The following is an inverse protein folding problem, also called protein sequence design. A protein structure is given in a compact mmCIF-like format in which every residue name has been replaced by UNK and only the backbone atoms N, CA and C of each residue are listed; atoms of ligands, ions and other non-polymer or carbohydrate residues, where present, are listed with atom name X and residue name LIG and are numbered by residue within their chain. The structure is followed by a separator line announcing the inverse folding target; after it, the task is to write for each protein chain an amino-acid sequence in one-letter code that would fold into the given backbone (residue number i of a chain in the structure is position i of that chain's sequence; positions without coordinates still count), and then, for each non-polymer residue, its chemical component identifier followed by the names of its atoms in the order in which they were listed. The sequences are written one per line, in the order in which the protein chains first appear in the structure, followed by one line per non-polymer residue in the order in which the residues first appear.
data_IF_503874649503
#
_entry.id   IF_503874649503
#
_cell.length_a   1.000
_cell.length_b   1.000
_cell.length_c   1.000
_cell.angle_alpha   90.00
_cell.angle_beta   90.00
_cell.angle_gamma   90.00
#
_symmetry.space_group_name_H-M   'P 1'
#
loop_
_entity.id
_entity.type
_entity.pdbx_description
1 polymer ?
#
# COMPACT_ATOMS: atom_id res chain seq x y z
N UNK A 1 31.56 -16.93 -5.61
CA UNK A 1 32.17 -16.74 -4.40
C UNK A 1 31.77 -15.01 -4.37
N UNK A 2 30.35 -14.56 -4.09
CA UNK A 2 30.06 -13.09 -4.30
C UNK A 2 30.69 -12.72 -2.47
N UNK A 3 31.61 -11.64 -2.50
CA UNK A 3 31.74 -11.29 -1.19
C UNK A 3 31.99 -12.47 0.03
N UNK A 4 32.60 -13.42 -0.48
CA UNK A 4 32.94 -14.78 0.41
C UNK A 4 31.88 -15.80 0.94
N UNK A 5 30.55 -15.38 0.08
CA UNK A 5 29.27 -16.10 0.24
C UNK A 5 29.43 -17.16 -0.94
N UNK A 6 28.36 -18.76 -0.35
CA UNK A 6 28.36 -19.62 -1.52
C UNK A 6 26.84 -18.79 -2.07
N UNK A 7 26.47 -18.04 -3.70
CA UNK A 7 25.48 -18.02 -3.94
C UNK A 7 24.27 -18.85 -3.38
N UNK A 8 24.48 -20.22 -3.67
CA UNK A 8 23.67 -21.45 -3.23
C UNK A 8 22.60 -20.68 -2.01
N UNK A 9 23.54 -20.53 -0.85
CA UNK A 9 22.83 -20.36 0.20
C UNK A 9 21.64 -18.74 0.31
N UNK A 10 22.30 -17.93 -0.34
CA UNK A 10 21.49 -16.16 -1.09
C UNK A 10 19.94 -16.91 -1.69
N UNK A 11 20.69 -18.34 -2.72
CA UNK A 11 19.11 -18.48 -3.39
C UNK A 11 18.45 -19.41 -2.29
N UNK A 12 18.98 -20.07 -1.87
CA UNK A 12 18.08 -20.83 -0.63
C UNK A 12 17.31 -20.61 0.45
N UNK A 13 18.37 -19.33 0.86
CA UNK A 13 17.77 -18.26 2.41
C UNK A 13 16.49 -17.27 1.53
N UNK A 14 16.81 -17.21 -0.04
CA UNK A 14 15.18 -16.21 -0.79
C UNK A 14 14.54 -16.92 -0.80
N UNK A 15 14.48 -18.39 -0.92
CA UNK A 15 13.59 -19.04 -1.60
C UNK A 15 12.45 -19.59 -0.01
N UNK A 16 13.03 -19.99 1.31
CA UNK A 16 12.57 -19.95 2.44
C UNK A 16 12.13 -18.56 2.81
N UNK A 17 12.74 -17.36 1.89
CA UNK A 17 11.94 -15.93 2.65
C UNK A 17 10.89 -15.46 2.16
N UNK A 18 10.96 -15.66 0.97
CA UNK A 18 9.61 -16.13 0.44
C UNK A 18 8.09 -16.56 0.74
N UNK A 19 8.40 -18.21 1.32
CA UNK A 19 7.39 -18.83 1.81
C UNK A 19 7.28 -18.54 2.63
N UNK A 20 7.91 -18.06 3.82
CA UNK A 20 7.98 -17.62 5.42
C UNK A 20 7.31 -16.34 5.43
N UNK A 21 7.35 -15.21 4.56
CA UNK A 21 6.84 -14.05 3.97
C UNK A 21 5.03 -14.38 3.90
N UNK A 22 5.34 -14.92 3.38
CA UNK A 22 3.62 -15.73 2.23
C UNK A 22 2.71 -16.50 3.61
N UNK A 23 3.90 -17.30 4.46
CA UNK A 23 3.01 -17.76 5.66
C UNK A 23 2.74 -16.93 6.69
N UNK A 24 3.70 -15.87 6.78
CA UNK A 24 3.52 -14.88 7.99
C UNK A 24 2.17 -13.87 7.79
N UNK A 25 2.35 -13.58 6.71
CA UNK A 25 1.26 -12.56 6.28
C UNK A 25 -0.31 -13.24 5.93
N UNK A 26 -0.47 -14.67 5.42
CA UNK A 26 -1.94 -15.34 5.15
C UNK A 26 -2.03 -15.88 6.20
N UNK A 27 -1.24 -16.57 7.15
CA UNK A 27 -1.79 -17.47 8.21
C UNK A 27 -1.59 -16.52 9.83
N UNK A 28 -0.60 -15.62 10.09
CA UNK A 28 -0.55 -15.32 11.42
C UNK A 28 -0.82 -13.68 11.75
N UNK A 29 -1.70 -13.73 10.28
CA UNK A 29 -2.37 -11.73 10.43
C UNK A 29 -1.30 -11.23 11.12
N UNK A 30 -0.22 -11.31 10.98
CA UNK A 30 0.86 -9.46 11.32
C UNK A 30 0.88 -8.90 9.87
N UNK A 31 0.88 -7.46 10.43
CA UNK A 31 0.71 -6.21 10.02
C UNK A 31 2.13 -6.75 8.84
N UNK A 32 2.12 -6.58 7.58
CA UNK A 32 2.76 -6.75 6.54
C UNK A 32 4.54 -6.29 6.52
N UNK A 33 4.39 -4.65 7.17
CA UNK A 33 5.62 -4.32 7.95
C UNK A 33 6.44 -5.22 8.71
N UNK A 34 5.89 -5.72 9.41
CA UNK A 34 6.76 -6.40 11.16
C UNK A 34 7.01 -8.26 10.27
N UNK A 35 6.20 -8.43 8.98
CA UNK A 35 6.35 -9.57 8.37
C UNK A 35 7.65 -9.80 7.07
N UNK A 36 7.61 -8.09 7.04
CA UNK A 36 8.58 -8.03 6.24
C UNK A 36 9.76 -7.80 7.04
N UNK A 37 9.82 -6.74 7.75
CA UNK A 37 11.47 -7.22 8.58
C UNK A 37 11.83 -8.16 8.93
N UNK A 38 11.19 -9.50 10.11
CA UNK A 38 11.55 -10.77 10.36
C UNK A 38 12.15 -11.72 9.02
N UNK A 39 11.11 -11.27 7.95
CA UNK A 39 11.58 -12.23 6.57
C UNK A 39 13.12 -11.99 6.62
N UNK A 40 13.15 -10.67 6.26
CA UNK A 40 14.29 -9.97 5.99
C UNK A 40 15.73 -10.69 6.93
N UNK A 41 15.32 -10.45 8.18
CA UNK A 41 16.32 -11.10 9.30
C UNK A 41 16.72 -12.40 9.08
N UNK A 42 15.51 -13.28 8.99
CA UNK A 42 15.86 -14.82 8.12
C UNK A 42 15.96 -14.56 7.55
N UNK A 43 16.19 -14.10 5.97
CA UNK A 43 17.14 -14.60 5.14
C UNK A 43 18.62 -13.89 4.90
N UNK A 44 18.38 -12.86 5.80
CA UNK A 44 20.46 -12.75 5.84
C UNK A 44 21.35 -13.56 6.59
N UNK A 45 20.08 -14.27 7.63
CA UNK A 45 21.04 -14.80 8.71
C UNK A 45 20.94 -16.74 7.96
N UNK A 46 20.27 -16.88 7.00
CA UNK A 46 20.59 -18.05 6.17
C UNK A 46 21.24 -17.92 4.94
N UNK A 47 21.69 -16.28 4.48
CA UNK A 47 22.22 -16.38 3.07
C UNK A 47 23.92 -15.79 4.06
N UNK A 48 24.12 -16.21 5.41
CA UNK A 48 25.49 -15.72 6.12
C UNK A 48 25.36 -14.60 6.41
N UNK A 49 24.92 -13.64 6.38
CA UNK A 49 25.11 -13.11 6.54
C UNK A 49 25.53 -12.43 7.92
N UNK A 50 26.42 -11.26 8.42
CA UNK A 50 26.99 -10.99 9.50
C UNK A 50 26.03 -9.72 10.18
N UNK A 51 25.59 -10.85 11.59
CA UNK A 51 24.57 -9.80 12.32
C UNK A 51 24.69 -8.72 12.88
N UNK A 52 26.04 -8.22 12.85
CA UNK A 52 26.28 -6.99 13.75
C UNK A 52 27.00 -6.01 11.94
N UNK A 53 26.86 -4.55 11.82
CA UNK A 53 27.74 -3.69 11.06
C UNK A 53 28.88 -4.39 10.91
N UNK A 54 29.61 -5.14 10.44
CA UNK A 54 30.92 -5.29 9.78
C UNK A 54 31.47 -4.13 8.88
N UNK A 55 32.75 -3.77 9.10
CA UNK A 55 33.27 -2.26 8.57
C UNK A 55 34.08 -3.49 7.90
N UNK A 56 33.90 -3.76 6.05
CA UNK A 56 34.94 -4.10 5.69
C UNK A 56 35.93 -3.76 5.45
N UNK A 57 37.50 -3.80 5.33
CA UNK A 57 38.96 -3.10 4.79
C UNK A 57 38.45 -1.91 3.88
N UNK A 58 37.52 -2.44 2.90
CA UNK A 58 37.29 -1.55 2.04
C UNK A 58 36.07 -0.28 2.02
N UNK A 59 36.05 -0.07 3.06
CA UNK A 59 35.33 1.16 3.75
C UNK A 59 33.81 0.60 4.01
N UNK A 60 33.09 -0.83 3.29
CA UNK A 60 31.83 -0.89 3.09
C UNK A 60 31.39 -1.37 4.55
N UNK A 61 29.89 -0.74 4.64
CA UNK A 61 29.60 -1.46 5.77
C UNK A 61 28.70 -2.74 5.35
N UNK A 62 29.25 -4.36 6.33
CA UNK A 62 27.98 -4.93 5.87
C UNK A 62 27.29 -5.89 6.69
N UNK A 63 26.08 -6.12 6.68
CA UNK A 63 25.44 -6.78 7.79
C UNK A 63 24.10 -6.65 8.24
N UNK A 64 23.12 -7.41 8.54
CA UNK A 64 21.89 -7.45 8.15
C UNK A 64 21.01 -6.07 8.51
N UNK A 65 21.43 -5.25 9.42
CA UNK A 65 21.30 -3.98 9.89
C UNK A 65 20.96 -2.74 8.77
N UNK A 66 22.24 -3.08 8.47
CA UNK A 66 22.61 -2.02 7.64
C UNK A 66 21.31 -2.16 5.97
N UNK A 67 21.71 -3.38 5.46
CA UNK A 67 20.87 -3.65 4.13
C UNK A 67 19.18 -3.59 4.62
N UNK A 68 18.98 -3.74 5.57
CA UNK A 68 17.16 -3.78 5.71
C UNK A 68 17.17 -1.75 5.87
N UNK A 69 17.69 -1.05 6.92
CA UNK A 69 17.92 0.13 7.22
C UNK A 69 18.70 0.99 5.94
N UNK A 70 19.13 0.39 4.65
CA UNK A 70 19.89 1.13 3.17
C UNK A 70 18.96 0.73 2.36
N UNK A 71 18.13 -0.68 2.36
CA UNK A 71 17.08 -0.75 1.49
C UNK A 71 15.98 -0.43 1.81
N UNK A 72 15.11 -0.29 3.28
CA UNK A 72 14.44 0.59 3.33
C UNK A 72 14.18 2.25 3.34
N UNK A 73 15.41 2.67 3.67
CA UNK A 73 15.67 3.99 3.63
C UNK A 73 15.61 4.84 2.01
N UNK A 74 16.65 3.65 1.44
CA UNK A 74 16.42 3.65 -0.01
C UNK A 74 14.91 4.26 -0.68
N UNK A 75 13.89 3.19 -0.13
CA UNK A 75 12.87 3.16 -0.70
C UNK A 75 11.84 4.01 -0.08
N UNK A 76 12.23 4.58 1.32
CA UNK A 76 11.51 5.85 1.29
C UNK A 76 12.14 7.29 1.04
N UNK A 77 13.10 7.13 0.54
CA UNK A 77 14.05 8.12 0.05
C UNK A 77 13.16 8.51 -1.46
N UNK A 78 12.76 7.44 -2.26
CA UNK A 78 12.30 7.50 -3.38
C UNK A 78 10.86 8.30 -3.62
N UNK A 79 10.17 7.55 -2.35
CA UNK A 79 8.74 7.79 -2.48
C UNK A 79 7.95 7.93 -1.26
N UNK A 80 8.87 8.08 -0.06
CA UNK A 80 8.30 8.51 1.10
C UNK A 80 7.48 9.82 1.40
N UNK A 81 8.50 11.00 0.51
CA UNK A 81 7.61 12.17 0.49
C UNK A 81 6.26 12.35 -0.19
N UNK A 82 6.08 11.57 -1.23
CA UNK A 82 5.20 11.54 -2.28
C UNK A 82 3.69 10.60 -1.27
N UNK A 83 4.43 9.21 -0.39
CA UNK A 83 3.59 8.81 0.41
C UNK A 83 2.65 9.75 1.64
N UNK A 84 3.65 10.26 2.09
CA UNK A 84 3.65 11.22 3.17
C UNK A 84 2.34 12.80 2.75
N UNK A 85 2.76 13.12 2.08
CA UNK A 85 2.05 14.03 1.45
C UNK A 85 0.67 13.67 0.94
N UNK A 86 0.68 12.24 0.15
CA UNK A 86 -0.55 11.92 0.13
C UNK A 86 -1.79 11.39 1.63
N UNK A 87 -0.88 10.69 2.30
CA UNK A 87 -2.03 10.81 3.80
C UNK A 87 -2.43 12.23 4.05
N UNK A 88 -1.17 12.90 4.51
CA UNK A 88 -1.77 14.34 4.65
C UNK A 88 -3.20 15.37 3.85
N UNK A 89 -2.54 14.97 2.63
CA UNK A 89 -4.16 15.44 1.61
C UNK A 89 -5.40 14.38 2.08
N UNK A 90 -4.87 12.80 1.86
CA UNK A 90 -6.23 12.15 2.15
C UNK A 90 -6.83 12.64 3.53
N UNK A 91 -6.14 12.62 5.04
CA UNK A 91 -6.57 13.46 5.87
C UNK A 91 -7.49 14.69 6.04
N UNK A 92 -7.07 15.50 5.07
CA UNK A 92 -7.80 16.82 4.83
C UNK A 92 -9.27 17.00 4.19
N UNK A 93 -8.46 15.96 3.05
CA UNK A 93 -10.07 15.23 2.55
C UNK A 93 -10.97 14.36 3.23
N UNK A 94 -10.69 13.92 4.30
CA UNK A 94 -11.47 13.37 4.78
C UNK A 94 -12.44 14.09 5.91
N UNK A 95 -11.74 14.96 6.56
CA UNK A 95 -11.99 15.79 7.22
C UNK A 95 -12.48 17.43 7.05
N UNK A 96 -12.45 17.68 5.69
CA UNK A 96 -13.06 18.49 5.15
C UNK A 96 -14.75 18.60 4.74
N UNK A 97 -14.26 16.91 4.07
CA UNK A 97 -15.86 16.41 3.35
C UNK A 97 -15.47 17.08 1.67
N UNK A 98 -14.42 17.27 1.37
CA UNK A 98 -13.97 17.38 -0.07
C UNK A 98 -14.55 16.24 -1.12
N UNK A 99 -14.15 14.94 -0.55
CA UNK A 99 -14.40 13.70 -1.18
C UNK A 99 -15.67 13.40 -1.78
N UNK A 100 -16.63 14.16 -0.42
CA UNK A 100 -18.13 14.37 -0.45
C UNK A 100 -19.02 15.08 -1.60
N UNK A 101 -18.34 16.28 -1.44
CA UNK A 101 -18.58 17.25 -2.03
C UNK A 101 -18.46 16.99 -3.67
N UNK A 102 -16.93 16.58 -4.28
CA UNK A 102 -16.50 15.98 -5.24
C UNK A 102 -17.54 15.15 -5.88
N UNK A 103 -18.11 14.01 -5.26
CA UNK A 103 -18.86 12.48 -5.64
C UNK A 103 -20.57 13.72 -5.89
N UNK A 104 -20.97 14.37 -4.72
CA UNK A 104 -22.02 15.55 -5.08
C UNK A 104 -21.76 16.29 -6.62
N UNK A 105 -20.69 17.04 -6.66
CA UNK A 105 -20.72 17.86 -7.82
C UNK A 105 -20.56 16.85 -9.51
N UNK A 106 -19.79 16.30 -9.30
CA UNK A 106 -19.43 15.19 -10.39
C UNK A 106 -21.22 14.19 -10.89
N UNK A 107 -21.82 13.90 -10.07
CA UNK A 107 -23.36 13.74 -10.33
C UNK A 107 -24.26 14.90 -10.75
N UNK A 108 -23.90 15.67 -10.32
CA UNK A 108 -24.75 16.96 -10.92
C UNK A 108 -24.17 17.32 -12.59
N UNK A 109 -23.02 17.09 -12.71
CA UNK A 109 -22.10 17.06 -14.26
C UNK A 109 -22.63 15.76 -14.97
N UNK A 110 -22.88 14.90 -14.40
CA UNK A 110 -22.63 13.69 -15.72
C UNK A 110 -24.43 13.60 -15.83
N UNK A 111 -25.32 14.00 -15.03
CA UNK A 111 -26.89 13.95 -15.16
C UNK A 111 -27.47 12.91 -14.32
N UNK A 112 -28.63 12.80 -14.64
CA UNK A 112 -29.52 11.60 -14.21
C UNK A 112 -29.02 10.54 -14.98
N UNK A 113 -29.53 9.46 -14.75
CA UNK A 113 -29.02 7.84 -15.38
C UNK A 113 -27.39 7.45 -15.26
N UNK A 114 -26.45 8.57 -15.25
CA UNK A 114 -25.17 7.85 -15.33
C UNK A 114 -24.03 8.26 -13.61
N UNK A 115 -25.11 7.78 -12.74
CA UNK A 115 -24.85 7.70 -11.44
C UNK A 115 -23.30 6.78 -11.26
N UNK A 116 -23.51 5.63 -11.55
CA UNK A 116 -22.18 4.66 -11.71
C UNK A 116 -20.94 5.27 -12.07
N UNK A 117 -21.04 5.85 -13.45
CA UNK A 117 -20.03 6.66 -13.93
C UNK A 117 -19.49 7.49 -13.11
N UNK A 118 -20.19 8.47 -12.81
CA UNK A 118 -20.54 9.95 -11.70
C UNK A 118 -19.48 9.12 -10.45
N UNK A 119 -20.07 7.94 -10.42
CA UNK A 119 -19.27 7.57 -8.65
C UNK A 119 -17.76 6.65 -8.76
N UNK A 120 -17.70 6.00 -10.50
CA UNK A 120 -16.27 6.03 -10.40
C UNK A 120 -15.64 6.55 -10.90
N UNK A 121 -15.78 7.62 -12.10
CA UNK A 121 -14.79 8.89 -12.08
C UNK A 121 -14.76 9.96 -10.52
N UNK A 122 -15.44 9.83 -9.75
CA UNK A 122 -15.26 10.50 -8.11
C UNK A 122 -14.24 9.50 -7.28
N UNK A 123 -14.09 8.05 -7.56
CA UNK A 123 -13.60 7.52 -6.75
C UNK A 123 -12.13 6.99 -7.51
N UNK A 124 -12.14 7.30 -8.67
CA UNK A 124 -10.49 7.43 -9.75
C UNK A 124 -9.48 9.10 -9.20
N UNK A 125 -10.45 9.98 -9.04
CA UNK A 125 -10.07 11.36 -8.79
C UNK A 125 -9.49 11.28 -7.07
N UNK A 126 -10.17 10.64 -6.15
CA UNK A 126 -10.34 10.84 -4.68
C UNK A 126 -9.32 9.93 -4.10
N UNK A 127 -9.03 8.34 -4.90
CA UNK A 127 -7.70 7.41 -4.55
C UNK A 127 -6.75 7.83 -4.81
N UNK A 128 -6.49 9.04 -5.82
CA UNK A 128 -4.89 9.63 -6.02
C UNK A 128 -4.56 10.11 -4.67
N UNK A 129 -5.45 10.59 -4.09
CA UNK A 129 -4.70 11.13 -2.76
C UNK A 129 -4.88 10.38 -1.23
N UNK A 130 -6.06 10.04 -1.75
CA UNK A 130 -6.68 8.98 -0.28
C UNK A 130 -6.48 7.27 -0.95
N UNK A 131 -6.03 7.03 0.17
CA UNK A 131 -6.07 5.21 0.13
C UNK A 131 -7.27 4.39 -0.39
N UNK A 132 -7.28 3.36 -1.02
CA UNK A 132 -8.62 2.91 -1.23
C UNK A 132 -9.64 2.22 0.05
N UNK A 133 -8.50 2.03 1.14
CA UNK A 133 -9.56 1.23 1.65
C UNK A 133 -10.52 2.99 2.61
N UNK A 134 -9.73 3.64 3.00
CA UNK A 134 -10.29 5.19 3.72
C UNK A 134 -11.18 5.57 2.40
N UNK A 135 -11.05 6.16 1.30
CA UNK A 135 -11.72 5.93 0.24
C UNK A 135 -12.90 5.33 0.28
N UNK A 136 -13.36 4.39 0.26
CA UNK A 136 -14.17 3.52 0.28
C UNK A 136 -15.35 3.62 1.27
N UNK A 137 -14.69 4.30 2.56
CA UNK A 137 -15.65 4.24 3.86
C UNK A 137 -16.04 6.00 3.40
N UNK A 138 -15.17 6.92 2.96
CA UNK A 138 -15.64 7.81 2.98
C UNK A 138 -16.94 8.52 1.75
N UNK A 139 -16.91 7.24 1.18
CA UNK A 139 -17.77 7.44 -0.27
C UNK A 139 -19.09 6.62 -0.11
N UNK A 140 -18.76 5.37 0.98
CA UNK A 140 -19.88 4.48 0.96
C UNK A 140 -21.43 5.47 1.03
N UNK A 141 -21.61 6.39 2.37
CA UNK A 141 -22.40 6.88 2.82
C UNK A 141 -23.15 7.98 1.59
N UNK A 142 -22.88 8.35 0.30
CA UNK A 142 -22.91 8.87 -0.40
C UNK A 142 -23.13 7.85 -1.58
N UNK A 143 -22.46 6.57 -1.89
CA UNK A 143 -23.59 5.87 -2.68
C UNK A 143 -24.70 5.13 -1.87
N UNK A 144 -24.93 5.22 -0.96
CA UNK A 144 -26.31 4.66 -0.26
C UNK A 144 -27.75 5.99 -0.34
N UNK A 145 -27.03 7.01 -0.32
CA UNK A 145 -28.03 8.19 -0.19
C UNK A 145 -28.42 8.51 -1.73
N UNK A 146 -27.48 7.80 -2.77
CA UNK A 146 -27.88 8.29 -4.14
C UNK A 146 -28.55 6.86 -4.53
N UNK A 147 -27.95 5.59 -4.02
CA UNK A 147 -29.08 4.33 -4.12
C UNK A 147 -30.36 4.57 -3.73
N UNK A 148 -30.67 5.35 -2.88
CA UNK A 148 -32.15 5.44 -2.20
C UNK A 148 -32.91 6.80 -3.09
N UNK A 149 -32.24 7.43 -3.62
CA UNK A 149 -32.40 8.60 -5.00
C UNK A 149 -33.27 8.21 -6.12
N UNK A 150 -32.03 7.40 -6.51
CA UNK A 150 -32.21 7.18 -7.83
C UNK A 150 -32.75 5.55 -8.18
N UNK A 151 -32.95 4.54 -7.09
CA UNK A 151 -33.45 3.25 -6.93
C UNK A 151 -32.46 2.44 -7.75
N UNK A 152 -31.33 2.66 -8.21
CA UNK A 152 -30.28 2.01 -8.31
C UNK A 152 -29.79 0.98 -7.00
N UNK A 153 -29.46 -0.51 -8.05
CA UNK A 153 -28.53 -0.95 -6.69
C UNK A 153 -27.56 -0.44 -6.04
N UNK A 154 -27.64 -0.48 -4.82
CA UNK A 154 -26.37 -0.55 -3.85
C UNK A 154 -24.98 -1.02 -3.97
N UNK A 155 -25.22 -2.52 -4.82
CA UNK A 155 -24.41 -3.34 -5.05
C UNK A 155 -23.56 -2.64 -6.66
N UNK A 156 -24.36 -2.43 -7.31
CA UNK A 156 -23.79 -1.65 -8.50
C UNK A 156 -23.09 -0.38 -8.18
N UNK A 157 -23.82 0.59 -7.71
CA UNK A 157 -22.95 1.70 -7.54
C UNK A 157 -21.80 1.77 -6.54
N UNK A 158 -21.58 0.38 -5.18
CA UNK A 158 -20.18 0.47 -4.78
C UNK A 158 -19.46 -0.29 -5.42
N UNK A 159 -19.76 -0.75 -6.07
CA UNK A 159 -18.93 -2.07 -7.60
C UNK A 159 -17.93 -0.46 -8.65
N UNK A 160 -19.13 -0.01 -8.78
CA UNK A 160 -18.29 1.26 -9.59
C UNK A 160 -17.53 2.05 -8.62
N UNK A 161 -17.83 2.76 -7.63
CA UNK A 161 -17.02 3.24 -6.56
C UNK A 161 -15.60 2.62 -6.48
N UNK A 162 -15.59 1.47 -6.21
CA UNK A 162 -14.71 0.25 -5.64
C UNK A 162 -13.56 0.18 -6.83
N UNK A 163 -14.51 -0.17 -7.80
CA UNK A 163 -13.64 0.05 -9.64
C UNK A 163 -13.22 1.09 -9.56
N UNK A 164 -13.49 2.31 -9.43
CA UNK A 164 -13.40 3.62 -9.73
C UNK A 164 -11.89 3.68 -8.10
N UNK A 165 -12.14 3.31 -7.36
CA UNK A 165 -10.82 3.66 -5.82
C UNK A 165 -9.46 2.88 -6.27
N UNK A 166 -9.29 1.67 -7.21
CA UNK A 166 -8.31 0.57 -7.26
C UNK A 166 -7.83 1.17 -9.14
#
# INVERSE_FOLDING_TARGET
MVNGLHGEQMLLGLAIGIVLLIFMVLKTKIQAFLALIITTVVIGVIGGMPLNTITLENGTKFGILQSITSGFGNTLSSIGIIIGFGVMLGAIFEETGAAKRMALCFLKVFGKNKEEEALAFTGFLVSIPIFCDSGFIILSPIAKAISKVTKKSLISLGVALAAGLV
#
